data_IF_442294435299
#
_entry.id   IF_442294435299
#
_cell.length_a   1.000
_cell.length_b   1.000
_cell.length_c   1.000
_cell.angle_alpha   90.00
_cell.angle_beta   90.00
_cell.angle_gamma   90.00
#
_symmetry.space_group_name_H-M   'P 1'
#
loop_
_entity.id
_entity.type
_entity.pdbx_description
1 polymer ?
#
# COMPACT_ATOMS: atom_id res chain seq x y z
N UNK A 1 10.76 15.63 10.10
CA UNK A 1 10.47 14.97 8.99
C UNK A 1 8.83 14.62 9.11
N UNK A 2 8.08 15.36 8.48
CA UNK A 2 6.73 15.68 8.96
C UNK A 2 6.26 14.18 7.77
N UNK A 3 6.38 14.65 6.41
CA UNK A 3 5.97 13.66 5.49
C UNK A 3 5.79 12.24 5.27
N UNK A 4 7.29 11.65 6.01
CA UNK A 4 7.19 10.08 5.74
C UNK A 4 6.54 9.77 7.19
N UNK A 5 6.01 10.73 8.46
CA UNK A 5 5.34 9.89 9.24
C UNK A 5 3.93 10.59 8.59
N UNK A 6 3.55 11.28 7.97
CA UNK A 6 2.39 11.55 7.52
C UNK A 6 1.97 9.77 6.52
N UNK A 7 3.11 9.84 5.59
CA UNK A 7 2.75 8.78 4.90
C UNK A 7 2.31 7.40 5.20
N UNK A 8 3.63 7.02 6.94
CA UNK A 8 3.09 6.06 7.21
C UNK A 8 1.98 6.01 8.25
N UNK A 9 1.32 7.08 8.64
CA UNK A 9 -0.04 7.48 9.40
C UNK A 9 -1.36 7.27 8.43
N UNK A 10 -1.04 7.40 7.36
CA UNK A 10 -2.09 7.36 5.84
C UNK A 10 -2.27 5.51 5.87
N UNK A 11 -0.74 4.72 5.62
CA UNK A 11 -0.77 3.53 5.83
C UNK A 11 -1.50 3.08 7.06
N UNK A 12 -1.20 3.17 8.18
CA UNK A 12 -2.05 2.74 9.47
C UNK A 12 -3.19 3.27 9.40
N UNK A 13 -3.49 4.29 8.95
CA UNK A 13 -5.45 4.63 8.58
C UNK A 13 -6.13 3.53 8.02
N UNK A 14 -5.45 3.58 6.46
CA UNK A 14 -6.04 2.49 5.84
C UNK A 14 -6.28 1.37 5.88
N UNK A 15 -5.94 0.80 6.80
CA UNK A 15 -6.32 -0.41 7.50
C UNK A 15 -7.98 -0.73 7.46
N UNK A 16 -8.48 0.71 8.32
CA UNK A 16 -10.09 0.28 8.93
C UNK A 16 -10.95 1.08 7.71
N UNK A 17 -10.82 1.34 6.71
CA UNK A 17 -11.55 1.57 5.50
C UNK A 17 -11.38 -0.01 4.65
N UNK A 18 -10.36 -0.57 4.65
CA UNK A 18 -9.63 -1.71 3.93
C UNK A 18 -10.63 -2.93 4.71
N UNK A 19 -10.87 -2.95 5.93
CA UNK A 19 -11.26 -4.04 6.75
C UNK A 19 -12.95 -3.72 6.29
N UNK A 20 -13.58 -3.14 5.63
CA UNK A 20 -15.06 -3.03 5.65
C UNK A 20 -15.22 -2.88 3.70
N UNK A 21 -16.12 -3.95 3.22
CA UNK A 21 -15.86 -5.12 2.04
C UNK A 21 -16.51 -3.96 1.23
N UNK A 22 -16.75 -4.10 -0.14
CA UNK A 22 -17.40 -3.21 -0.92
C UNK A 22 -16.87 -1.50 -1.51
N UNK A 23 -17.16 -0.38 -1.31
CA UNK A 23 -16.71 0.59 -1.92
C UNK A 23 -15.39 0.81 -0.56
N UNK A 24 -15.45 0.71 0.59
CA UNK A 24 -14.40 1.41 1.53
C UNK A 24 -13.56 0.47 1.30
N UNK A 25 -13.55 -0.41 1.01
CA UNK A 25 -12.10 -1.31 0.61
C UNK A 25 -11.27 -1.06 -0.67
N UNK A 26 -12.34 -0.03 -1.42
CA UNK A 26 -11.09 0.16 -2.35
C UNK A 26 -10.38 1.38 -2.07
N UNK A 27 -11.33 2.16 -0.86
CA UNK A 27 -10.77 3.70 -0.71
C UNK A 27 -9.83 3.20 0.06
N UNK A 28 -9.89 2.22 1.28
CA UNK A 28 -8.50 1.73 1.66
C UNK A 28 -7.77 1.64 0.68
N UNK A 29 -7.58 0.98 -0.39
CA UNK A 29 -6.56 0.39 -1.43
C UNK A 29 -6.22 1.73 -1.53
N UNK A 30 -6.52 3.15 -1.89
CA UNK A 30 -6.37 4.06 -2.73
C UNK A 30 -5.15 5.26 -0.75
N UNK A 31 -5.91 5.10 -0.49
CA UNK A 31 -4.99 5.20 0.87
C UNK A 31 -3.88 4.96 1.20
N UNK A 32 -4.17 3.25 1.06
CA UNK A 32 -2.58 2.66 1.16
C UNK A 32 -1.94 2.95 0.11
N UNK A 33 -1.75 3.28 -0.78
CA UNK A 33 -0.84 3.66 -2.20
C UNK A 33 -0.52 5.07 -1.96
N UNK A 34 -1.08 5.97 -1.57
CA UNK A 34 -0.76 7.70 -1.21
C UNK A 34 0.17 7.18 0.04
N UNK A 35 -0.18 6.96 0.81
CA UNK A 35 0.83 6.27 2.25
C UNK A 35 1.97 6.01 1.52
N UNK A 36 2.16 4.92 0.76
CA UNK A 36 3.09 4.26 -0.09
C UNK A 36 4.25 5.55 -1.03
N UNK A 37 3.75 5.67 -1.51
CA UNK A 37 3.78 7.17 -2.82
C UNK A 37 4.64 7.73 -1.99
N UNK A 38 3.88 8.29 -0.50
CA UNK A 38 4.78 9.33 0.31
C UNK A 38 6.19 8.83 1.23
N UNK A 39 5.72 7.49 1.31
CA UNK A 39 7.25 6.86 2.04
C UNK A 39 8.15 6.72 1.16
N UNK A 40 8.03 5.91 -0.39
CA UNK A 40 8.81 5.99 -1.29
C UNK A 40 9.57 7.29 -1.68
N UNK A 41 9.02 8.36 -1.46
CA UNK A 41 9.47 9.32 -1.44
C UNK A 41 10.82 9.71 -0.98
N UNK A 42 10.54 9.17 -0.12
CA UNK A 42 11.27 9.61 1.40
C UNK A 42 12.50 8.17 2.07
N UNK A 43 12.31 7.06 0.81
CA UNK A 43 13.22 5.87 1.07
C UNK A 43 14.54 6.13 1.32
N UNK A 44 15.16 7.10 1.27
CA UNK A 44 16.61 7.43 1.44
C UNK A 44 16.75 8.02 2.91
N UNK A 45 16.27 8.54 2.69
CA UNK A 45 16.28 9.95 4.27
C UNK A 45 15.20 9.37 5.23
N UNK A 46 14.35 8.36 5.17
CA UNK A 46 13.92 7.84 6.55
C UNK A 46 13.27 6.34 5.76
N UNK A 47 14.52 5.45 6.20
CA UNK A 47 14.24 4.03 5.42
C UNK A 47 13.22 3.25 6.19
N UNK A 48 13.55 3.59 8.08
CA UNK A 48 12.20 2.54 8.60
C UNK A 48 10.96 3.19 8.51
N UNK A 49 10.61 4.51 7.92
CA UNK A 49 9.33 4.41 7.94
C UNK A 49 8.99 3.93 6.51
N UNK A 50 9.27 3.73 5.50
CA UNK A 50 9.35 3.16 4.30
C UNK A 50 9.30 1.68 4.04
N UNK A 51 10.26 0.88 5.44
CA UNK A 51 10.03 -0.43 5.41
C UNK A 51 8.90 -0.90 6.21
N UNK A 52 8.61 -0.05 7.07
CA UNK A 52 6.86 -0.29 7.84
C UNK A 52 5.86 0.23 7.08
N UNK A 53 5.51 1.19 6.26
CA UNK A 53 4.59 1.14 5.58
C UNK A 53 4.59 0.18 4.27
N UNK A 54 5.69 -0.12 3.74
CA UNK A 54 5.94 -1.40 2.86
C UNK A 54 5.53 -2.65 3.31
N UNK A 55 5.28 -2.86 4.19
CA UNK A 55 5.13 -4.05 5.25
C UNK A 55 3.52 -4.44 5.57
N UNK A 56 3.37 -3.15 5.92
CA UNK A 56 1.81 -2.49 5.87
C UNK A 56 0.56 -2.75 4.65
N UNK A 57 1.50 -2.06 3.27
CA UNK A 57 0.98 -2.25 2.26
C UNK A 57 0.51 -3.43 1.74
N UNK A 58 1.11 -4.47 2.01
CA UNK A 58 1.61 -5.53 1.40
C UNK A 58 1.20 -6.63 2.11
N UNK A 59 0.29 -6.33 3.94
CA UNK A 59 -0.88 -7.06 4.45
C UNK A 59 -1.92 -6.49 3.78
N UNK A 60 -2.19 -5.21 3.63
CA UNK A 60 -3.05 -4.43 4.02
C UNK A 60 -3.93 -4.81 2.19
N UNK A 61 -3.13 -4.80 1.58
CA UNK A 61 -3.54 -5.48 -0.34
C UNK A 61 -3.81 -7.00 -0.37
N UNK A 62 -2.54 -8.19 0.12
CA UNK A 62 -2.90 -8.81 -0.14
C UNK A 62 -3.56 -10.17 1.10
N UNK A 63 -4.20 -9.71 2.27
CA UNK A 63 -4.63 -9.85 3.21
C UNK A 63 -5.97 -9.40 3.42
N UNK A 64 -5.69 -8.24 3.71
CA UNK A 64 -6.99 -7.29 4.04
C UNK A 64 -7.87 -7.35 2.79
N UNK A 65 -8.15 -6.64 1.55
CA UNK A 65 -8.28 -6.36 0.78
C UNK A 65 -8.60 -7.40 -0.29
N UNK A 66 -7.60 -8.28 -0.59
CA UNK A 66 -8.24 -9.67 -1.25
C UNK A 66 -8.72 -10.57 -0.52
N UNK A 67 -8.77 -11.13 0.45
CA UNK A 67 -9.65 -11.90 0.96
C UNK A 67 -10.92 -11.52 1.60
N UNK A 68 -11.13 -10.15 1.12
CA UNK A 68 -12.47 -9.60 1.59
C UNK A 68 -13.19 -9.59 0.38
N UNK A 69 -12.71 -9.19 -0.37
CA UNK A 69 -13.26 -8.91 -1.82
C UNK A 69 -13.65 -10.58 -2.71
N UNK A 70 -12.69 -11.46 -1.68
CA UNK A 70 -12.54 -13.05 -2.29
C UNK A 70 -13.94 -13.48 -1.10
N UNK A 71 -14.36 -13.24 -0.38
CA UNK A 71 -15.03 -13.81 0.39
C UNK A 71 -16.48 -13.16 0.40
N UNK A 72 -16.63 -11.51 0.08
CA UNK A 72 -17.97 -11.12 0.30
C UNK A 72 -18.61 -10.61 -0.97
N UNK A 73 -17.84 -10.99 -2.09
CA UNK A 73 -18.42 -11.56 -3.38
C UNK A 73 -19.37 -9.76 -3.84
N UNK A 74 -19.35 -8.84 -3.42
CA UNK A 74 -19.93 -7.84 -3.29
C UNK A 74 -19.95 -6.52 -4.34
N UNK A 75 -19.09 -7.20 -5.26
CA UNK A 75 -19.05 -6.49 -6.57
C UNK A 75 -17.87 -7.29 -7.33
N UNK A 76 -18.70 -7.67 -9.06
CA UNK A 76 -17.77 -8.38 -9.82
C UNK A 76 -16.03 -7.47 -10.00
N UNK A 77 -15.43 -7.61 -9.68
CA UNK A 77 -13.88 -7.41 -9.40
C UNK A 77 -13.54 -8.46 -9.97
N UNK A 78 -12.62 -8.28 -11.55
CA UNK A 78 -12.58 -9.28 -12.16
C UNK A 78 -10.54 -9.79 -11.56
N UNK A 79 -10.24 -10.81 -12.03
CA UNK A 79 -9.23 -11.64 -11.38
C UNK A 79 -7.68 -10.83 -12.07
N UNK A 80 -8.11 -9.91 -13.31
CA UNK A 80 -7.51 -9.19 -14.02
C UNK A 80 -7.56 -7.45 -12.95
N UNK A 81 -8.52 -6.95 -12.19
CA UNK A 81 -8.42 -6.39 -11.80
C UNK A 81 -7.70 -6.11 -10.08
N UNK A 82 -7.70 -7.37 -10.28
CA UNK A 82 -7.42 -7.73 -8.60
C UNK A 82 -5.73 -7.96 -8.88
N UNK A 83 -5.34 -8.39 -9.87
CA UNK A 83 -3.88 -8.45 -10.31
C UNK A 83 -2.97 -7.46 -10.66
N UNK A 84 -3.64 -6.82 -11.56
CA UNK A 84 -3.61 -5.25 -11.98
C UNK A 84 -3.12 -4.43 -10.65
N UNK A 85 -4.11 -3.94 -9.66
CA UNK A 85 -3.90 -3.86 -7.79
C UNK A 85 -2.93 -4.39 -7.40
N UNK A 86 -2.29 -5.27 -7.25
CA UNK A 86 -1.22 -5.97 -6.32
C UNK A 86 -0.42 -5.41 -7.19
N UNK A 87 -0.73 -5.63 -8.42
CA UNK A 87 1.12 -5.46 -9.57
C UNK A 87 1.73 -3.66 -9.26
N UNK A 88 0.66 -2.88 -9.30
CA UNK A 88 0.94 -1.43 -8.93
C UNK A 88 1.37 -1.48 -7.08
N UNK A 89 1.61 -1.76 -6.33
CA UNK A 89 1.42 -2.17 -5.36
C UNK A 89 3.43 -2.64 -5.47
N UNK A 90 3.67 -3.53 -6.23
CA UNK A 90 4.87 -4.07 -6.13
C UNK A 90 6.14 -3.62 -6.87
N UNK A 91 5.42 -2.73 -8.02
CA UNK A 91 5.84 -2.03 -8.81
C UNK A 91 6.48 -0.41 -8.29
N UNK A 92 5.59 0.05 -7.02
CA UNK A 92 5.80 0.92 -6.27
C UNK A 92 6.99 0.38 -5.18
N UNK A 93 7.10 -0.32 -5.03
CA UNK A 93 7.74 -1.22 -3.58
C UNK A 93 9.11 -1.28 -4.23
N UNK A 94 9.29 -1.66 -5.91
CA UNK A 94 10.72 -2.20 -6.34
C UNK A 94 11.26 -0.74 -6.59
N UNK A 95 10.37 0.12 -6.80
CA UNK A 95 11.07 1.40 -7.20
C UNK A 95 11.66 2.15 -5.92
N UNK A 96 10.92 2.34 -4.86
CA UNK A 96 11.44 2.60 -3.46
C UNK A 96 12.62 1.70 -3.43
N UNK A 97 12.80 0.09 -3.00
CA UNK A 97 13.95 -0.48 -2.99
C UNK A 97 15.21 0.03 -4.10
N UNK A 98 15.00 -0.06 -5.11
CA UNK A 98 15.72 -0.06 -6.07
C UNK A 98 16.47 1.84 -5.99
N UNK A 99 15.84 2.97 -5.72
CA UNK A 99 16.40 4.14 -4.92
C UNK A 99 17.10 4.28 -3.90
N UNK A 100 16.59 3.19 -3.04
CA UNK A 100 17.45 3.28 -1.99
C UNK A 100 18.98 2.61 -1.92
N UNK A 101 19.05 1.69 -3.23
CA UNK A 101 20.38 1.24 -3.05
C UNK A 101 21.00 2.09 -3.78
N UNK A 102 20.41 3.22 -5.02
CA UNK A 102 21.44 3.94 -5.30
C UNK A 102 21.80 4.76 -4.53
N UNK A 103 21.22 4.97 -3.50
CA UNK A 103 21.26 6.31 -2.84
C UNK A 103 22.93 5.64 -1.40
N UNK A 104 23.00 4.40 -1.41
CA UNK A 104 24.40 3.91 -0.68
C UNK A 104 25.50 3.47 -1.45
N UNK A 105 25.50 3.92 -2.87
CA UNK A 105 26.83 3.90 -3.77
C UNK A 105 26.88 5.12 -4.02
#
# INVERSE_FOLDING_TARGET
>A
MLMPKLGFALALLSILPAFVPGAMSVIGYFITLAGLIICVRYSQSAPKYFLLASTLSIVNVLIVNDTLRLIENESSITLSEQFIAISIVFVILAYGISKQKIGQT
#
